data_IF_585760440232
#
_entry.id   IF_585760440232
#
_cell.length_a   1.000
_cell.length_b   1.000
_cell.length_c   1.000
_cell.angle_alpha   90.00
_cell.angle_beta   90.00
_cell.angle_gamma   90.00
#
_symmetry.space_group_name_H-M   'P 1'
#
loop_
_entity.id
_entity.type
_entity.pdbx_description
1 polymer ?
#
# COMPACT_ATOMS: atom_id res chain seq x y z
N UNK A 1 -2.46 31.24 97.90
CA UNK A 1 -2.91 31.73 96.56
C UNK A 1 -1.66 31.13 95.48
N UNK A 2 -2.44 29.76 95.09
CA UNK A 2 -1.83 29.40 93.64
C UNK A 2 -2.28 29.61 92.60
N UNK A 3 -0.87 30.36 92.26
CA UNK A 3 -1.13 30.88 90.69
C UNK A 3 -1.23 29.72 89.70
N UNK A 4 -2.08 29.18 89.04
CA UNK A 4 -1.84 28.45 87.36
C UNK A 4 -1.18 28.59 86.27
N UNK A 5 -0.30 28.52 86.30
CA UNK A 5 0.19 28.66 84.35
C UNK A 5 -0.69 27.68 83.82
N UNK A 6 -0.93 28.42 82.69
CA UNK A 6 -1.48 27.31 81.32
C UNK A 6 -0.42 27.69 80.30
N UNK A 7 -0.54 26.43 79.91
CA UNK A 7 0.61 26.58 78.60
C UNK A 7 0.08 26.16 78.01
N UNK A 8 -0.31 26.78 76.75
CA UNK A 8 -1.26 26.78 75.27
C UNK A 8 0.14 25.70 74.37
N UNK A 9 0.19 24.54 73.88
CA UNK A 9 0.79 23.76 73.12
C UNK A 9 -0.11 24.43 71.09
N UNK A 10 1.06 25.34 70.59
CA UNK A 10 0.28 25.24 69.10
C UNK A 10 1.21 24.30 68.23
N UNK A 11 0.18 23.46 67.87
CA UNK A 11 0.23 22.58 67.04
C UNK A 11 0.26 22.79 65.12
N UNK A 12 1.40 22.95 64.99
CA UNK A 12 2.04 23.32 64.36
C UNK A 12 1.77 22.47 62.89
N UNK A 13 0.61 22.32 62.19
CA UNK A 13 0.00 21.33 61.23
C UNK A 13 0.47 21.77 59.74
N UNK A 14 2.21 21.03 59.28
CA UNK A 14 2.77 21.27 58.17
C UNK A 14 1.64 20.16 56.85
N UNK A 15 1.50 20.99 56.16
CA UNK A 15 0.26 20.61 55.34
C UNK A 15 1.35 20.49 53.75
N UNK A 16 2.12 18.54 53.72
CA UNK A 16 3.13 18.58 52.94
C UNK A 16 2.11 18.69 51.30
N UNK A 17 2.19 19.95 50.84
CA UNK A 17 1.11 19.43 48.90
C UNK A 17 2.34 18.95 48.21
N UNK A 18 1.56 17.06 47.76
CA UNK A 18 2.30 16.82 47.13
C UNK A 18 1.83 17.01 45.68
N UNK A 19 2.47 17.96 44.95
CA UNK A 19 2.37 17.89 43.65
C UNK A 19 2.59 16.54 42.39
N UNK A 20 0.98 15.67 41.90
CA UNK A 20 1.61 14.71 41.38
C UNK A 20 2.03 15.51 39.76
N UNK A 21 2.79 15.55 39.29
CA UNK A 21 3.25 15.93 37.93
C UNK A 21 2.91 14.81 37.00
N UNK A 22 1.82 14.58 36.13
CA UNK A 22 1.11 13.79 35.06
C UNK A 22 2.27 14.30 33.76
N UNK A 23 3.01 13.45 33.55
CA UNK A 23 3.76 13.28 33.03
C UNK A 23 2.64 12.61 31.39
N UNK A 24 2.88 13.81 30.88
CA UNK A 24 1.83 13.23 29.79
C UNK A 24 2.86 12.76 28.70
N UNK A 25 3.23 11.29 28.39
CA UNK A 25 3.87 10.75 27.65
C UNK A 25 3.35 10.91 26.14
N UNK A 26 3.44 11.58 25.56
CA UNK A 26 2.72 11.58 23.83
C UNK A 26 3.53 10.79 23.23
N UNK A 27 2.39 9.91 23.04
CA UNK A 27 2.48 8.66 22.47
C UNK A 27 3.66 9.62 20.65
N UNK A 28 4.70 8.45 20.32
CA UNK A 28 5.47 8.97 19.15
C UNK A 28 3.99 8.75 17.90
N UNK A 29 4.03 9.81 17.58
CA UNK A 29 3.55 10.67 16.08
C UNK A 29 3.74 9.51 15.46
N UNK A 30 3.57 8.46 15.01
CA UNK A 30 3.78 7.59 14.03
C UNK A 30 4.70 8.55 12.65
N UNK A 31 5.76 8.72 12.93
CA UNK A 31 6.23 9.68 12.01
C UNK A 31 5.73 8.81 10.33
N UNK A 32 5.65 10.06 9.74
CA UNK A 32 4.91 9.80 8.21
C UNK A 32 5.85 9.37 8.08
N UNK A 33 5.87 8.27 7.12
CA UNK A 33 6.89 6.84 5.83
C UNK A 33 7.50 8.20 5.46
N UNK A 34 8.88 9.36 5.69
CA UNK A 34 9.27 9.54 4.70
C UNK A 34 9.31 9.05 3.15
N UNK A 35 9.06 9.44 2.40
CA UNK A 35 9.05 8.60 1.05
C UNK A 35 10.57 8.50 0.50
N UNK A 36 11.03 7.42 0.18
CA UNK A 36 11.97 7.42 -0.59
C UNK A 36 12.64 8.31 -1.31
N UNK A 37 13.93 8.73 -0.99
CA UNK A 37 14.74 9.61 -2.09
C UNK A 37 16.02 9.08 -2.73
N UNK A 38 15.87 8.97 -3.96
CA UNK A 38 17.08 8.12 -4.24
C UNK A 38 18.34 9.27 -4.59
N UNK A 39 19.30 9.35 -4.10
CA UNK A 39 20.78 10.05 -4.03
C UNK A 39 21.73 8.95 -5.31
N UNK A 40 21.71 8.35 -5.71
CA UNK A 40 22.19 7.52 -6.71
C UNK A 40 21.55 6.62 -7.75
N UNK A 41 22.29 7.14 -8.96
CA UNK A 41 21.57 6.35 -10.13
C UNK A 41 21.91 4.60 -10.13
N UNK A 42 20.61 4.24 -10.65
CA UNK A 42 20.42 3.24 -10.58
C UNK A 42 20.06 1.81 -12.16
N UNK A 43 21.17 1.02 -12.02
CA UNK A 43 21.31 0.20 -13.12
C UNK A 43 21.39 -1.07 -13.28
N UNK A 44 21.61 -2.11 -13.98
CA UNK A 44 21.68 -3.23 -13.62
C UNK A 44 22.65 -4.03 -13.05
N UNK A 45 22.50 -4.26 -11.84
CA UNK A 45 24.09 -5.06 -11.30
C UNK A 45 23.79 -4.22 -9.94
N UNK A 46 23.10 -3.13 -9.60
CA UNK A 46 22.73 -2.07 -8.32
C UNK A 46 21.76 -3.55 -7.73
N UNK A 47 22.47 -3.29 -6.28
CA UNK A 47 21.48 -3.70 -5.08
C UNK A 47 21.16 -2.91 -3.93
N UNK A 48 20.17 -3.09 -3.14
CA UNK A 48 19.66 -2.83 -1.99
C UNK A 48 18.43 -2.10 -1.69
N UNK A 49 18.33 -1.41 -0.65
CA UNK A 49 16.94 -1.31 -0.35
C UNK A 49 16.40 0.11 -1.34
N UNK A 50 17.32 0.43 -1.59
CA UNK A 50 16.88 1.91 -3.15
C UNK A 50 16.35 0.65 -4.00
N UNK A 51 16.77 -0.27 -4.71
CA UNK A 51 16.41 -0.77 -5.84
C UNK A 51 15.33 -1.37 -5.67
N UNK A 52 15.02 -2.13 -4.23
CA UNK A 52 13.67 -2.54 -3.72
C UNK A 52 12.61 -1.61 -3.74
N UNK A 53 12.89 -0.50 -3.52
CA UNK A 53 11.63 0.72 -3.22
C UNK A 53 11.51 1.13 -4.76
N UNK A 54 12.37 0.83 -5.87
CA UNK A 54 12.12 1.83 -7.19
C UNK A 54 11.87 0.28 -7.76
N UNK A 55 11.32 -0.99 -7.14
CA UNK A 55 11.20 -2.11 -8.09
C UNK A 55 9.46 -2.01 -7.39
N UNK A 56 9.12 -1.48 -6.46
CA UNK A 56 7.79 -1.33 -6.12
C UNK A 56 6.99 -0.15 -7.12
N UNK A 57 8.18 0.76 -7.41
CA UNK A 57 7.75 1.74 -8.16
C UNK A 57 7.34 1.40 -9.35
N UNK A 58 7.67 0.12 -10.24
CA UNK A 58 7.85 0.27 -11.54
C UNK A 58 7.29 -1.25 -11.26
N UNK A 59 6.69 -1.84 -10.59
CA UNK A 59 6.25 -3.35 -10.68
C UNK A 59 4.57 -3.40 -11.27
N UNK A 60 3.91 -2.38 -12.04
CA UNK A 60 3.06 -2.43 -12.77
C UNK A 60 3.51 -2.31 -14.27
N UNK A 61 4.79 -2.14 -14.47
CA UNK A 61 5.18 -1.86 -15.87
C UNK A 61 6.04 -3.08 -16.50
N UNK A 62 4.90 -4.61 -16.48
CA UNK A 62 5.62 -5.79 -16.94
C UNK A 62 5.22 -6.18 -18.45
N UNK A 63 5.73 -6.92 -19.11
CA UNK A 63 5.24 -7.82 -20.17
C UNK A 63 3.90 -8.36 -19.59
N UNK A 64 2.90 -8.78 -20.55
CA UNK A 64 1.67 -10.21 -20.00
C UNK A 64 2.93 -11.71 -19.86
N UNK A 65 2.23 -11.50 -18.59
CA UNK A 65 2.86 -12.99 -17.62
C UNK A 65 3.98 -13.17 -17.27
N UNK A 66 4.63 -11.70 -17.39
CA UNK A 66 5.38 -11.30 -15.99
C UNK A 66 5.05 -10.98 -14.79
N UNK A 67 6.39 -11.07 -14.02
CA UNK A 67 6.31 -10.52 -12.47
C UNK A 67 7.51 -9.55 -12.22
N UNK A 68 7.23 -9.07 -11.35
CA UNK A 68 8.79 -8.35 -10.87
C UNK A 68 8.92 -8.60 -9.08
N UNK A 69 10.15 -9.37 -9.09
CA UNK A 69 10.14 -9.68 -7.69
C UNK A 69 10.58 -8.53 -6.97
N UNK A 70 10.28 -8.17 -5.84
CA UNK A 70 10.75 -6.90 -5.04
C UNK A 70 11.73 -7.47 -4.19
N UNK A 71 12.97 -7.90 -4.56
CA UNK A 71 14.31 -8.94 -4.56
C UNK A 71 15.07 -7.57 -3.57
N UNK A 72 15.40 -6.45 -4.13
CA UNK A 72 16.40 -5.76 -4.26
C UNK A 72 17.59 -5.57 -5.26
N UNK A 73 17.19 -7.22 -6.02
CA UNK A 73 18.58 -6.71 -7.11
C UNK A 73 18.14 -6.19 -8.84
N UNK A 74 18.85 -5.47 -8.62
CA UNK A 74 18.56 -4.73 -9.86
C UNK A 74 18.91 -5.74 -11.55
N UNK A 75 18.32 -6.56 -11.40
CA UNK A 75 18.09 -7.63 -12.62
C UNK A 75 17.46 -7.56 -14.14
N UNK A 76 17.71 -8.31 -14.79
CA UNK A 76 17.02 -7.51 -16.64
C UNK A 76 15.58 -7.46 -16.31
N UNK A 77 15.16 -8.14 -15.46
CA UNK A 77 13.64 -7.97 -15.18
C UNK A 77 13.41 -6.10 -14.59
N UNK A 78 13.80 -5.97 -13.36
CA UNK A 78 13.74 -4.78 -13.32
C UNK A 78 14.71 -3.59 -14.22
N UNK A 79 15.40 -4.07 -14.93
CA UNK A 79 15.86 -3.32 -16.23
C UNK A 79 14.77 -3.12 -17.29
N UNK A 80 14.07 -3.80 -17.64
CA UNK A 80 12.92 -4.19 -18.57
C UNK A 80 11.96 -3.48 -17.78
N UNK A 81 11.38 -3.34 -16.41
CA UNK A 81 10.43 -2.94 -16.02
C UNK A 81 10.25 -0.97 -16.20
N UNK A 82 11.82 -0.59 -15.43
CA UNK A 82 12.08 0.57 -15.58
C UNK A 82 12.14 1.04 -17.44
N UNK A 83 12.24 0.52 -18.12
CA UNK A 83 12.66 0.56 -19.68
C UNK A 83 10.94 1.17 -20.37
N UNK A 84 10.18 0.18 -19.87
CA UNK A 84 8.72 -0.13 -20.06
C UNK A 84 7.77 1.55 -19.20
N UNK A 85 8.47 1.49 -18.23
CA UNK A 85 8.16 3.00 -17.52
C UNK A 85 9.03 4.19 -17.99
N UNK A 86 10.11 4.18 -18.37
CA UNK A 86 10.17 5.52 -19.34
C UNK A 86 9.49 5.47 -20.78
N UNK A 87 9.18 4.36 -21.31
CA UNK A 87 8.61 4.55 -22.50
C UNK A 87 7.37 5.36 -22.33
N UNK A 88 6.52 4.35 -21.30
CA UNK A 88 5.16 4.95 -21.23
C UNK A 88 4.58 6.19 -20.50
N UNK A 89 5.92 7.02 -19.98
CA UNK A 89 6.23 8.33 -19.44
C UNK A 89 6.78 9.06 -20.73
N UNK A 90 7.23 8.72 -21.79
CA UNK A 90 7.65 9.48 -22.92
C UNK A 90 9.75 10.12 -22.46
N UNK A 91 9.89 9.05 -21.70
CA UNK A 91 11.38 9.39 -21.35
C UNK A 91 12.44 8.48 -22.14
N UNK A 92 13.51 8.69 -22.04
CA UNK A 92 14.42 7.63 -22.73
C UNK A 92 14.16 6.42 -22.24
N UNK A 93 14.19 5.58 -22.87
CA UNK A 93 14.10 4.02 -22.60
C UNK A 93 15.25 3.26 -22.11
N UNK A 94 16.31 3.92 -21.73
CA UNK A 94 17.47 3.09 -21.67
C UNK A 94 17.49 1.81 -20.74
N UNK A 95 16.67 1.86 -19.41
CA UNK A 95 16.64 1.23 -18.37
C UNK A 95 17.56 1.05 -17.15
N UNK A 96 18.21 2.70 -16.96
CA UNK A 96 18.74 3.29 -16.01
C UNK A 96 17.81 4.15 -15.38
N UNK A 97 17.64 3.79 -14.21
CA UNK A 97 17.04 4.99 -13.53
C UNK A 97 17.76 5.77 -12.70
N UNK A 98 17.72 7.01 -13.43
CA UNK A 98 18.32 8.35 -13.09
C UNK A 98 17.57 9.33 -12.92
N UNK A 99 18.08 10.64 -12.49
CA UNK A 99 17.31 11.85 -12.23
C UNK A 99 15.96 11.51 -13.05
N UNK A 100 15.91 11.98 -14.16
CA UNK A 100 14.71 11.61 -14.80
C UNK A 100 13.83 10.56 -14.86
N UNK A 101 14.00 9.73 -14.30
CA UNK A 101 13.64 8.78 -13.72
C UNK A 101 12.85 8.96 -12.60
N UNK A 102 13.12 8.86 -11.67
CA UNK A 102 12.89 9.66 -10.30
C UNK A 102 12.17 10.86 -10.39
N UNK A 103 12.59 11.65 -10.57
CA UNK A 103 11.53 13.10 -11.20
C UNK A 103 10.06 12.38 -11.10
N UNK A 104 10.05 11.63 -12.87
CA UNK A 104 8.98 11.17 -12.92
C UNK A 104 8.41 10.10 -12.36
N UNK A 105 9.01 9.46 -10.85
CA UNK A 105 8.44 8.90 -9.84
C UNK A 105 7.62 9.83 -8.85
N UNK A 106 8.67 10.60 -8.56
CA UNK A 106 8.18 11.98 -7.29
C UNK A 106 7.07 12.51 -8.05
N UNK A 107 6.27 12.89 -9.06
CA UNK A 107 5.55 13.67 -9.34
C UNK A 107 4.52 13.15 -9.65
N UNK A 108 4.50 11.74 -9.65
CA UNK A 108 3.36 10.71 -9.58
C UNK A 108 2.98 9.63 -8.04
N UNK A 109 3.80 10.27 -6.90
CA UNK A 109 4.03 9.76 -5.73
C UNK A 109 3.01 10.96 -4.56
N UNK A 110 2.61 10.84 -4.08
CA UNK A 110 1.93 11.76 -3.04
C UNK A 110 2.66 11.50 -1.24
N UNK A 111 2.64 12.11 -0.84
CA UNK A 111 3.44 12.51 0.73
C UNK A 111 3.02 11.44 1.39
N UNK A 112 2.44 10.16 1.19
CA UNK A 112 2.33 9.16 1.76
C UNK A 112 2.84 7.68 1.26
N UNK A 113 3.64 8.26 0.09
CA UNK A 113 4.38 7.09 -1.31
C UNK A 113 3.33 6.32 -1.61
N UNK A 114 2.03 6.93 -1.78
CA UNK A 114 1.19 6.25 -2.70
C UNK A 114 1.13 7.04 -3.49
N UNK A 115 0.80 6.30 -4.82
CA UNK A 115 0.47 7.04 -6.41
C UNK A 115 -0.39 8.43 -6.17
N UNK A 116 -0.52 9.49 -6.61
CA UNK A 116 -1.66 10.32 -6.25
C UNK A 116 -2.91 10.27 -6.87
N UNK A 117 -3.19 9.30 -7.13
CA UNK A 117 -4.56 8.70 -7.91
C UNK A 117 -5.37 7.82 -7.09
N UNK A 118 -4.31 7.53 -5.78
CA UNK A 118 -5.27 6.16 -5.09
C UNK A 118 -4.86 6.76 -3.86
N UNK A 119 -5.71 6.46 -2.64
CA UNK A 119 -5.35 6.64 -1.26
C UNK A 119 -5.31 5.44 -0.63
N UNK A 120 -5.10 5.38 0.58
CA UNK A 120 -4.73 4.31 1.33
C UNK A 120 -6.57 4.22 1.94
N UNK A 121 -7.29 5.19 2.07
CA UNK A 121 -8.17 4.89 2.47
C UNK A 121 -9.56 4.29 1.07
N UNK A 122 -9.19 4.35 0.56
CA UNK A 122 -9.96 3.73 -0.30
C UNK A 122 -9.26 2.13 -0.46
N UNK A 123 -8.12 1.62 0.21
CA UNK A 123 -7.98 -0.11 0.60
C UNK A 123 -8.25 -0.41 1.69
N UNK A 124 -8.73 0.10 2.49
CA UNK A 124 -8.93 -0.16 3.96
C UNK A 124 -10.63 0.62 3.88
N UNK A 125 -11.36 -0.63 3.56
CA UNK A 125 -13.08 -0.89 3.29
C UNK A 125 -13.77 -0.87 4.59
N UNK A 126 -12.78 -0.53 5.85
CA UNK A 126 -13.50 -0.41 6.88
C UNK A 126 -14.23 -1.69 7.42
N UNK A 127 -14.21 -2.94 6.58
CA UNK A 127 -14.89 -3.86 6.81
C UNK A 127 -13.93 -4.52 8.14
N UNK A 128 -14.84 -4.42 9.16
CA UNK A 128 -13.93 -4.81 10.46
C UNK A 128 -13.49 -4.19 11.39
N UNK A 129 -12.25 -4.47 10.85
CA UNK A 129 -10.67 -3.20 11.33
C UNK A 129 -10.00 -1.92 10.86
N UNK A 130 -10.39 -0.86 10.88
CA UNK A 130 -9.67 -0.31 10.58
C UNK A 130 -8.04 -0.05 10.48
N UNK A 131 -7.56 0.62 9.90
CA UNK A 131 -6.14 0.81 9.70
C UNK A 131 -5.20 -0.65 8.69
N UNK A 132 -6.02 -1.41 8.44
CA UNK A 132 -5.11 -2.80 8.27
C UNK A 132 -5.23 -3.95 8.98
N UNK A 133 -5.84 -3.58 10.05
CA UNK A 133 -6.12 -4.49 11.18
C UNK A 133 -6.10 -5.82 11.32
N UNK A 134 -6.16 -6.87 11.55
CA UNK A 134 -7.24 -8.25 11.56
C UNK A 134 -7.03 -8.91 10.36
N UNK A 135 -6.01 -8.80 9.84
CA UNK A 135 -5.77 -9.65 8.45
C UNK A 135 -4.69 -10.79 8.96
N UNK A 136 -4.44 -11.37 8.08
CA UNK A 136 -3.47 -13.04 7.95
C UNK A 136 -1.98 -11.98 7.98
N UNK A 137 -1.82 -10.86 8.13
CA UNK A 137 -0.43 -10.31 7.98
C UNK A 137 -0.36 -8.79 9.03
N UNK A 138 0.82 -8.46 9.67
CA UNK A 138 0.82 -7.17 10.53
C UNK A 138 -0.10 -6.49 9.78
N UNK A 139 -0.37 -5.18 10.44
CA UNK A 139 -0.92 -3.82 9.67
C UNK A 139 -0.14 -3.27 8.86
N UNK A 140 1.20 -2.86 9.03
CA UNK A 140 1.84 -2.84 8.40
C UNK A 140 2.38 -3.29 6.97
N UNK A 141 2.72 -4.81 7.70
CA UNK A 141 2.96 -5.61 6.04
C UNK A 141 1.85 -5.24 5.09
N UNK A 142 0.46 -5.42 5.75
CA UNK A 142 -0.81 -5.34 4.75
C UNK A 142 -0.54 -4.43 4.21
N UNK A 143 -0.13 -3.20 4.82
CA UNK A 143 -0.01 -1.50 4.44
C UNK A 143 1.07 -1.50 3.15
N UNK A 144 2.00 -1.98 3.23
CA UNK A 144 3.33 -2.31 2.37
C UNK A 144 2.88 -3.19 0.98
N UNK A 145 1.76 -4.24 1.22
CA UNK A 145 1.37 -5.50 0.15
C UNK A 145 0.60 -4.13 -0.88
N UNK A 146 -0.25 -3.10 0.01
CA UNK A 146 -1.49 -2.30 -0.41
C UNK A 146 -0.51 -1.19 -1.90
N UNK A 147 0.41 -0.69 -0.77
CA UNK A 147 1.06 0.22 -1.78
C UNK A 147 1.89 0.00 -3.30
N UNK A 148 2.35 -1.95 -3.44
CA UNK A 148 2.55 -2.47 -4.33
C UNK A 148 1.59 -2.48 -5.44
N UNK A 149 0.58 -2.72 -4.73
CA UNK A 149 -1.16 -2.56 -5.67
C UNK A 149 -1.53 -1.60 -6.54
N UNK A 150 -1.68 -0.70 -5.53
CA UNK A 150 -1.34 0.96 -6.22
C UNK A 150 -1.15 1.81 -7.15
N UNK A 151 0.37 1.19 -6.84
CA UNK A 151 1.38 1.24 -7.69
C UNK A 151 1.25 0.23 -9.31
N UNK A 152 1.36 -0.30 -9.09
CA UNK A 152 0.31 -1.75 -9.79
C UNK A 152 -0.64 -0.95 -11.10
N UNK A 153 -1.71 -0.47 -9.91
CA UNK A 153 -3.33 -0.09 -10.65
C UNK A 153 -2.70 1.61 -11.23
N UNK A 154 -1.53 2.03 -10.32
CA UNK A 154 -1.25 3.21 -11.50
C UNK A 154 -0.99 3.22 -13.01
N UNK A 155 0.04 1.86 -13.26
CA UNK A 155 0.37 1.85 -14.41
C UNK A 155 -0.79 0.80 -15.28
N UNK A 156 -1.73 0.62 -14.63
CA UNK A 156 -2.94 0.12 -15.36
C UNK A 156 -3.85 1.30 -15.63
N UNK A 157 -3.89 2.39 -14.54
CA UNK A 157 -4.55 2.89 -15.01
C UNK A 157 -4.00 3.98 -16.26
N UNK A 158 -2.64 4.18 -16.09
CA UNK A 158 -1.78 4.85 -17.30
C UNK A 158 -2.23 4.24 -18.58
N UNK A 159 -1.97 3.04 -18.51
CA UNK A 159 -2.22 2.30 -20.09
C UNK A 159 -3.74 1.69 -20.41
N UNK A 160 -4.43 2.45 -19.54
CA UNK A 160 -6.15 2.19 -19.81
C UNK A 160 -6.18 3.74 -20.30
N UNK A 161 -5.35 5.11 -20.35
CA UNK A 161 -5.12 5.99 -21.16
C UNK A 161 -5.62 7.07 -19.77
N UNK A 162 -5.36 6.89 -18.79
CA UNK A 162 -5.69 8.02 -17.53
C UNK A 162 -6.94 7.27 -17.30
N UNK A 163 -7.54 6.47 -17.11
CA UNK A 163 -8.97 6.65 -16.70
C UNK A 163 -9.00 6.03 -15.19
N UNK A 164 -10.30 6.77 -15.02
CA UNK A 164 -10.34 6.13 -13.52
C UNK A 164 -10.15 4.88 -13.23
N UNK A 165 -9.73 4.19 -12.15
CA UNK A 165 -10.12 2.75 -11.78
C UNK A 165 -10.48 3.15 -10.16
N UNK A 166 -11.82 2.45 -10.12
CA UNK A 166 -12.70 2.62 -8.31
C UNK A 166 -12.28 1.32 -7.82
N UNK A 167 -11.40 1.56 -6.85
CA UNK A 167 -11.46 0.24 -6.09
C UNK A 167 -12.90 0.31 -5.32
N UNK A 168 -13.72 -1.19 -5.21
CA UNK A 168 -14.69 -1.35 -4.58
C UNK A 168 -14.08 -1.89 -3.34
N UNK A 169 -13.48 -2.87 -3.00
CA UNK A 169 -12.72 -3.81 -1.95
C UNK A 169 -11.50 -4.33 -2.44
N UNK A 170 -10.43 -4.00 -0.95
CA UNK A 170 -9.39 -4.67 -1.08
C UNK A 170 -9.12 -5.07 0.40
N UNK A 171 -8.21 -4.60 1.07
CA UNK A 171 -7.90 -5.47 2.80
C UNK A 171 -9.15 -5.70 3.18
N UNK A 172 -9.03 -6.98 3.68
CA UNK A 172 -10.26 -7.06 4.25
C UNK A 172 -9.59 -7.94 5.89
N UNK A 173 -10.51 -7.52 7.01
CA UNK A 173 -9.86 -8.71 8.17
C UNK A 173 -10.53 -10.08 8.05
N UNK A 174 -9.80 -11.03 8.66
CA UNK A 174 -10.11 -12.14 8.80
C UNK A 174 -11.69 -12.40 8.91
N UNK A 175 -12.59 -11.59 9.97
CA UNK A 175 -13.60 -11.75 10.12
C UNK A 175 -14.62 -10.82 9.48
N UNK A 176 -14.30 -9.91 9.20
CA UNK A 176 -14.76 -9.21 7.21
C UNK A 176 -15.04 -10.12 6.25
N UNK A 177 -14.08 -10.47 5.87
CA UNK A 177 -13.94 -12.46 4.50
C UNK A 177 -14.60 -13.03 5.07
N UNK A 178 -14.76 -13.54 6.42
CA UNK A 178 -15.84 -15.08 6.68
C UNK A 178 -17.05 -14.20 6.76
N UNK A 179 -17.42 -12.35 7.25
CA UNK A 179 -18.88 -12.34 6.93
C UNK A 179 -19.65 -12.10 5.42
N UNK A 180 -18.20 -11.89 4.56
CA UNK A 180 -18.70 -11.72 2.76
C UNK A 180 -18.82 -13.06 2.46
N UNK A 181 -18.58 -14.09 3.04
CA UNK A 181 -17.87 -15.58 2.47
C UNK A 181 -16.87 -15.53 1.19
N UNK A 182 -16.07 -14.89 1.70
CA UNK A 182 -14.63 -14.67 0.65
C UNK A 182 -13.81 -16.29 1.07
N UNK A 183 -13.05 -16.57 0.34
CA UNK A 183 -12.56 -17.82 0.75
C UNK A 183 -11.40 -17.66 1.65
N UNK A 184 -11.02 -18.89 2.75
CA UNK A 184 -10.10 -18.96 3.46
C UNK A 184 -8.78 -18.48 3.27
N UNK A 185 -8.31 -18.57 1.63
CA UNK A 185 -6.82 -18.50 1.16
C UNK A 185 -6.99 -16.67 0.54
N UNK A 186 -8.23 -16.40 0.93
CA UNK A 186 -8.12 -14.90 -0.12
C UNK A 186 -7.10 -13.80 0.32
N UNK A 187 -6.42 -13.32 -0.78
CA UNK A 187 -5.41 -12.54 -1.25
C UNK A 187 -5.74 -10.82 -0.18
N UNK A 188 -6.93 -10.84 -0.20
CA UNK A 188 -7.69 -9.73 0.63
C UNK A 188 -7.05 -9.60 1.97
N UNK A 189 -7.75 -10.97 2.51
CA UNK A 189 -6.58 -10.65 3.94
C UNK A 189 -5.02 -11.03 4.43
N UNK A 190 -4.34 -10.52 3.32
CA UNK A 190 -3.13 -10.04 3.26
C UNK A 190 -2.78 -8.20 2.59
N UNK A 191 -3.49 -8.13 2.26
CA UNK A 191 -3.36 -6.60 1.67
C UNK A 191 -2.87 -6.73 0.12
N UNK A 192 -3.49 -7.94 -0.23
CA UNK A 192 -2.36 -8.54 -1.97
C UNK A 192 -3.30 -8.54 -3.32
N UNK A 193 -4.62 -7.81 -2.76
CA UNK A 193 -5.50 -7.96 -4.17
C UNK A 193 -6.56 -6.45 -4.17
N UNK A 194 -7.21 -6.04 -5.23
CA UNK A 194 -8.33 -5.36 -5.16
C UNK A 194 -9.35 -5.82 -5.67
N UNK A 195 -10.73 -5.06 -5.60
CA UNK A 195 -11.74 -5.53 -6.82
C UNK A 195 -11.75 -4.19 -7.47
N UNK A 196 -11.75 -3.89 -8.89
CA UNK A 196 -12.58 -2.88 -9.17
C UNK A 196 -13.39 -2.81 -10.10
N UNK A 197 -14.23 -1.67 -9.23
CA UNK A 197 -15.96 -1.59 -10.01
C UNK A 197 -16.18 -0.88 -11.59
N UNK A 198 -17.10 -0.95 -11.68
CA UNK A 198 -17.68 -0.96 -13.08
C UNK A 198 -18.17 0.83 -13.15
N UNK A 199 -18.15 1.54 -12.35
CA UNK A 199 -19.13 2.65 -12.50
C UNK A 199 -19.20 3.90 -12.90
N UNK A 200 -17.51 3.94 -13.68
CA UNK A 200 -17.12 4.76 -14.01
C UNK A 200 -15.88 5.04 -15.30
N UNK A 201 -15.07 3.71 -15.22
CA UNK A 201 -14.04 3.29 -15.31
C UNK A 201 -13.86 2.67 -16.78
N UNK A 202 -12.63 2.32 -17.19
CA UNK A 202 -12.84 1.11 -18.12
C UNK A 202 -13.71 -0.32 -17.91
N UNK A 203 -13.93 -0.61 -18.87
CA UNK A 203 -14.87 -1.74 -19.34
C UNK A 203 -13.96 -3.35 -18.29
N UNK A 204 -14.84 -4.09 -18.28
CA UNK A 204 -14.12 -5.21 -17.06
C UNK A 204 -13.10 -6.05 -18.15
N UNK A 205 -13.70 -6.11 -19.34
CA UNK A 205 -12.48 -6.71 -20.36
C UNK A 205 -11.36 -6.19 -20.52
N UNK A 206 -11.23 -4.35 -20.62
CA UNK A 206 -10.07 -3.76 -20.44
C UNK A 206 -9.51 -3.98 -19.53
N UNK A 207 -9.74 -3.83 -18.40
CA UNK A 207 -9.37 -4.09 -17.11
C UNK A 207 -8.75 -5.35 -16.98
N UNK A 208 -9.17 -6.47 -17.52
CA UNK A 208 -8.24 -7.80 -17.20
C UNK A 208 -7.27 -7.41 -18.04
N UNK A 209 -7.58 -7.26 -19.02
CA UNK A 209 -6.49 -7.21 -20.31
C UNK A 209 -5.21 -7.09 -20.28
N UNK A 210 -5.56 -5.55 -19.34
CA UNK A 210 -4.41 -4.27 -18.87
C UNK A 210 -3.89 -5.07 -17.21
N UNK A 211 -4.25 -5.67 -16.67
CA UNK A 211 -3.72 -6.64 -15.66
C UNK A 211 -2.92 -7.19 -15.58
N UNK A 212 -3.19 -8.03 -17.13
CA UNK A 212 -2.08 -9.07 -17.68
C UNK A 212 -0.49 -8.31 -17.83
N UNK A 213 -0.99 -7.24 -18.16
CA UNK A 213 0.94 -6.27 -18.25
C UNK A 213 1.31 -5.16 -17.01
N UNK A 214 0.55 -5.45 -16.02
CA UNK A 214 0.48 -4.98 -14.48
C UNK A 214 1.14 -5.80 -13.68
N UNK A 215 1.53 -6.49 -14.10
CA UNK A 215 2.59 -7.49 -13.07
C UNK A 215 1.59 -8.59 -11.69
N UNK A 216 0.17 -8.56 -11.84
CA UNK A 216 -0.81 -9.44 -11.20
C UNK A 216 -0.59 -10.65 -11.60
N UNK A 217 -0.40 -11.70 -11.09
CA UNK A 217 -0.23 -13.20 -10.77
C UNK A 217 -2.02 -13.69 -10.67
N UNK A 218 -3.32 -12.90 -9.83
CA UNK A 218 -4.12 -13.06 -9.70
C UNK A 218 -5.01 -12.43 -10.77
N UNK A 219 -5.63 -12.80 -11.75
CA UNK A 219 -6.79 -12.20 -12.13
C UNK A 219 -8.28 -12.71 -12.38
N UNK A 220 -9.12 -12.30 -12.17
CA UNK A 220 -10.77 -12.62 -11.87
C UNK A 220 -11.55 -11.72 -12.60
N UNK A 221 -12.37 -11.84 -13.89
CA UNK A 221 -13.19 -10.59 -14.54
C UNK A 221 -14.40 -11.45 -14.48
N UNK A 222 -15.11 -11.44 -16.00
CA UNK A 222 -16.00 -11.32 -16.17
C UNK A 222 -16.51 -13.23 -16.87
N UNK A 223 -17.43 -13.70 -16.34
CA UNK A 223 -16.90 -15.32 -16.44
C UNK A 223 -17.09 -16.24 -15.52
N UNK A 224 -15.74 -15.35 -14.80
CA UNK A 224 -15.50 -16.19 -13.56
C UNK A 224 -16.83 -16.22 -12.82
N UNK A 225 -17.18 -17.12 -11.91
CA UNK A 225 -18.06 -17.20 -10.81
C UNK A 225 -17.94 -16.18 -9.94
N UNK A 226 -19.05 -15.18 -9.55
CA UNK A 226 -18.61 -14.15 -8.56
C UNK A 226 -18.29 -13.16 -8.77
N UNK A 227 -17.49 -12.89 -10.04
CA UNK A 227 -16.78 -11.23 -10.79
C UNK A 227 -17.22 -11.25 -11.53
N UNK A 228 -18.67 -11.47 -11.46
CA UNK A 228 -19.07 -10.10 -13.18
C UNK A 228 -19.81 -9.00 -12.61
N UNK A 229 -19.22 -8.58 -11.87
CA UNK A 229 -19.62 -6.94 -11.08
C UNK A 229 -18.34 -6.40 -11.46
N UNK A 230 -17.51 -7.22 -11.30
CA UNK A 230 -15.71 -6.38 -10.99
C UNK A 230 -14.81 -7.10 -11.24
N UNK A 231 -13.52 -6.36 -11.77
CA UNK A 231 -12.44 -6.83 -12.00
C UNK A 231 -11.26 -7.46 -10.46
N UNK A 232 -11.34 -8.42 -10.62
CA UNK A 232 -10.13 -8.96 -8.97
C UNK A 232 -8.58 -9.05 -10.16
N UNK A 233 -8.12 -8.59 -9.10
CA UNK A 233 -6.52 -8.38 -9.17
C UNK A 233 -5.87 -8.83 -7.69
N UNK A 234 -4.90 -9.32 -8.22
CA UNK A 234 -3.77 -9.68 -6.67
C UNK A 234 -2.33 -10.61 -7.27
N UNK A 235 -2.06 -10.03 -6.17
CA UNK A 235 -0.31 -10.55 -6.27
C UNK A 235 0.19 -11.83 -5.74
N UNK A 236 -0.03 -13.50 -6.47
CA UNK A 236 0.27 -14.80 -5.82
C UNK A 236 1.32 -15.10 -6.13
N UNK A 237 1.68 -16.47 -5.31
CA UNK A 237 3.10 -17.05 -6.22
C UNK A 237 2.63 -17.51 -6.82
N UNK A 238 1.49 -18.45 -8.21
CA UNK A 238 1.50 -18.94 -8.59
C UNK A 238 0.23 -17.93 -10.10
N UNK A 239 0.45 -17.94 -10.85
CA UNK A 239 -0.54 -17.22 -11.74
C UNK A 239 -2.13 -18.23 -11.50
N UNK A 240 -2.89 -17.11 -12.09
CA UNK A 240 -4.34 -17.90 -11.88
C UNK A 240 -5.35 -16.86 -12.60
N UNK A 241 -5.12 -17.03 -13.88
CA UNK A 241 -6.20 -15.80 -14.83
C UNK A 241 -7.22 -16.50 -15.41
N UNK A 242 -8.34 -15.81 -14.87
CA UNK A 242 -9.72 -16.55 -15.73
C UNK A 242 -11.20 -15.21 -16.01
N UNK A 243 -11.02 -15.12 -17.36
CA UNK A 243 -12.08 -14.24 -17.72
C UNK A 243 -13.28 -14.76 -18.96
N UNK A 244 -13.66 -16.07 -19.04
CA UNK A 244 -14.15 -16.69 -19.98
C UNK A 244 -14.66 -15.59 -20.83
N UNK A 245 -15.48 -15.05 -20.46
CA UNK A 245 -16.81 -13.65 -21.62
C UNK A 245 -15.56 -12.34 -21.79
N UNK A 246 -14.22 -12.71 -21.33
CA UNK A 246 -13.25 -11.53 -21.90
C UNK A 246 -12.12 -12.07 -23.15
#
# INVERSE_FOLDING_TARGET
>A
MRKRLVYLLSVLVLAIATTVTVSVVASPEAAADECYTWNRTLSQGASGADVTQLQIRVAGWMSSGENLALDGQYGPATANAVKRFQAGYGLAADGVAGPATFSKIYALQDADCTPVHFAYSEFDDNCGANNFNGGMVSAATAKENIRRIMWQLEAMRHKLGDKPLVVTSSFRSVSCNASVGGSSSSLHMYGQAADLGLSSGPSQCAMWNAGKTAGFEELLSQGYPDHNDHTHVGNKASRFWSAPNC
#
